data_IF_101684688955
#
_entry.id   IF_101684688955
#
_cell.length_a   1.000
_cell.length_b   1.000
_cell.length_c   1.000
_cell.angle_alpha   90.00
_cell.angle_beta   90.00
_cell.angle_gamma   90.00
#
_symmetry.space_group_name_H-M   'P 1'
#
loop_
_entity.id
_entity.type
_entity.pdbx_description
1 polymer ?
#
# COMPACT_ATOMS: atom_id res chain seq x y z
N UNK A 1 1.67 -3.51 -13.77
CA UNK A 1 1.51 -2.66 -12.70
C UNK A 1 3.38 -3.15 -12.38
N UNK A 2 4.13 -1.61 -12.05
CA UNK A 2 5.65 -2.42 -11.54
C UNK A 2 5.89 -2.10 -9.86
N UNK A 3 5.23 -2.67 -9.23
CA UNK A 3 4.70 -2.79 -7.55
C UNK A 3 5.00 -4.10 -7.54
N UNK A 4 6.10 -4.67 -6.49
CA UNK A 4 6.18 -5.87 -5.80
C UNK A 4 5.79 -6.06 -4.13
N UNK A 5 5.43 -7.17 -3.77
CA UNK A 5 5.47 -7.42 -2.56
C UNK A 5 6.56 -8.69 -2.50
N UNK A 6 6.77 -8.29 -0.96
CA UNK A 6 7.54 -9.59 -0.58
C UNK A 6 7.76 -9.67 0.81
N UNK A 7 7.40 -10.70 1.80
CA UNK A 7 6.86 -10.40 3.07
C UNK A 7 6.28 -9.20 3.96
N UNK A 8 5.31 -9.03 3.09
CA UNK A 8 4.41 -7.29 3.36
C UNK A 8 5.46 -5.91 3.43
N UNK A 9 7.03 -5.74 2.73
CA UNK A 9 7.19 -5.05 1.89
C UNK A 9 7.48 -4.46 0.64
N UNK A 10 7.22 -3.38 0.11
CA UNK A 10 6.87 -3.43 -1.17
C UNK A 10 7.73 -2.48 -1.95
N UNK A 11 8.12 -2.48 -3.69
CA UNK A 11 9.16 -1.78 -4.22
C UNK A 11 8.30 -1.35 -5.20
N UNK A 12 8.34 -0.27 -6.00
CA UNK A 12 8.10 0.59 -7.24
C UNK A 12 9.72 0.35 -8.03
N UNK A 13 9.30 -0.57 -9.25
CA UNK A 13 10.43 -1.17 -9.86
C UNK A 13 10.36 0.45 -10.99
N UNK A 14 11.57 0.94 -11.11
CA UNK A 14 11.89 2.24 -11.86
C UNK A 14 13.07 1.70 -13.05
N UNK A 15 13.19 2.36 -14.01
CA UNK A 15 14.40 1.74 -15.13
C UNK A 15 15.31 3.25 -15.64
N UNK A 16 16.22 3.16 -15.03
CA UNK A 16 17.32 3.89 -15.08
C UNK A 16 17.99 4.11 -16.97
N UNK A 17 17.76 4.99 -17.53
CA UNK A 17 18.05 4.77 -18.92
C UNK A 17 19.73 4.99 -19.11
N UNK A 18 20.14 5.86 -18.54
CA UNK A 18 21.49 6.23 -18.53
C UNK A 18 22.59 4.67 -17.78
N UNK A 19 22.13 4.21 -17.15
CA UNK A 19 23.31 3.69 -16.57
C UNK A 19 22.42 1.89 -17.15
N UNK A 20 20.98 1.79 -17.74
CA UNK A 20 20.14 0.53 -18.48
C UNK A 20 19.80 -0.28 -17.33
N UNK A 21 19.89 0.12 -16.18
CA UNK A 21 19.56 -0.86 -15.06
C UNK A 21 18.20 -1.00 -14.97
N UNK A 22 17.26 -1.89 -14.34
CA UNK A 22 16.46 -1.67 -13.55
C UNK A 22 16.35 -1.59 -11.89
N UNK A 23 15.95 -0.56 -11.00
CA UNK A 23 16.37 -0.45 -9.95
C UNK A 23 15.24 -0.60 -8.90
N UNK A 24 15.02 -0.39 -7.86
CA UNK A 24 14.25 0.39 -6.95
C UNK A 24 14.90 0.19 -5.40
N UNK A 25 13.81 0.34 -3.87
CA UNK A 25 14.33 0.76 -2.91
C UNK A 25 12.63 -0.10 -1.90
N UNK A 26 13.30 -0.40 -0.85
CA UNK A 26 12.61 -1.17 -0.05
C UNK A 26 11.35 0.01 0.68
N UNK A 27 10.17 0.18 0.32
CA UNK A 27 9.14 1.46 1.09
C UNK A 27 8.95 0.98 2.30
N UNK A 28 8.04 1.96 2.96
CA UNK A 28 7.66 1.71 4.10
C UNK A 28 8.87 1.47 5.51
N UNK A 29 10.16 1.74 5.29
CA UNK A 29 11.09 1.69 6.37
C UNK A 29 11.70 2.96 6.51
N UNK A 30 12.59 3.44 7.70
CA UNK A 30 13.36 4.22 7.43
C UNK A 30 14.23 4.00 7.03
N UNK A 31 15.02 2.93 7.24
CA UNK A 31 16.42 2.56 6.24
C UNK A 31 16.42 2.90 4.95
N UNK A 32 17.65 3.06 4.21
CA UNK A 32 17.60 2.86 2.94
C UNK A 32 18.29 1.94 2.34
N UNK A 33 17.25 0.96 1.92
CA UNK A 33 17.86 -0.46 1.00
C UNK A 33 17.49 -0.28 -0.41
N UNK A 34 18.24 -0.20 -0.80
CA UNK A 34 17.96 -0.19 -2.52
C UNK A 34 18.52 -1.34 -3.41
N UNK A 35 17.94 -2.06 -4.46
CA UNK A 35 18.14 -2.93 -5.16
C UNK A 35 18.55 -2.46 -6.66
N UNK A 36 19.16 -3.10 -7.42
CA UNK A 36 19.19 -3.07 -8.91
C UNK A 36 19.35 -4.25 -9.58
N UNK A 37 19.17 -4.34 -11.24
CA UNK A 37 19.70 -5.54 -11.62
C UNK A 37 19.70 -4.53 -13.45
N UNK A 38 20.41 -5.14 -13.87
CA UNK A 38 20.78 -5.00 -15.54
C UNK A 38 19.84 -6.03 -16.05
N UNK A 39 19.38 -7.22 -15.59
CA UNK A 39 18.31 -7.45 -16.02
C UNK A 39 16.61 -8.14 -15.67
N UNK A 40 15.93 -7.94 -16.34
CA UNK A 40 14.19 -7.87 -16.27
C UNK A 40 13.89 -9.14 -15.17
N UNK A 41 14.59 -10.65 -15.97
CA UNK A 41 13.83 -11.60 -15.11
C UNK A 41 15.20 -11.31 -13.79
N UNK A 42 15.67 -10.95 -13.20
CA UNK A 42 16.38 -10.87 -11.73
C UNK A 42 16.10 -10.14 -10.92
N UNK A 43 15.06 -9.36 -11.40
CA UNK A 43 14.93 -7.67 -10.51
C UNK A 43 13.83 -8.40 -9.52
N UNK A 44 13.06 -9.39 -9.29
CA UNK A 44 12.26 -9.94 -8.69
C UNK A 44 13.44 -10.25 -7.11
N UNK A 45 14.39 -11.37 -7.60
CA UNK A 45 15.13 -11.93 -6.85
C UNK A 45 16.26 -10.95 -6.56
N UNK A 46 16.54 -9.59 -6.76
CA UNK A 46 17.21 -8.76 -6.06
C UNK A 46 16.35 -8.14 -5.24
N UNK A 47 14.86 -7.37 -5.44
CA UNK A 47 14.39 -7.10 -4.24
C UNK A 47 14.21 -8.06 -3.14
N UNK A 48 14.13 -9.60 -2.78
CA UNK A 48 13.71 -10.24 -2.32
C UNK A 48 14.97 -10.44 -1.55
N UNK A 49 16.32 -10.29 -1.65
CA UNK A 49 17.55 -10.42 -1.45
C UNK A 49 17.31 -9.16 -0.61
N UNK A 50 17.36 -8.06 -0.89
CA UNK A 50 17.62 -6.73 0.07
C UNK A 50 16.53 -6.71 0.61
N UNK A 51 15.10 -7.24 0.94
CA UNK A 51 14.79 -7.40 1.77
C UNK A 51 15.23 -8.29 3.04
N UNK A 52 15.74 -9.33 2.64
CA UNK A 52 16.05 -10.28 3.25
C UNK A 52 17.33 -10.08 4.35
N UNK A 53 18.45 -9.53 3.41
CA UNK A 53 19.20 -8.91 4.21
C UNK A 53 19.18 -7.83 4.83
N UNK A 54 17.89 -6.74 4.98
CA UNK A 54 17.76 -6.02 5.71
C UNK A 54 16.84 -6.65 7.41
N UNK A 55 16.09 -7.34 6.90
CA UNK A 55 15.98 -8.42 8.02
C UNK A 55 16.56 -8.95 8.90
N UNK A 56 17.73 -9.39 8.40
CA UNK A 56 18.71 -9.98 9.01
C UNK A 56 19.61 -9.17 9.73
N UNK A 57 20.34 -7.96 8.97
CA UNK A 57 20.43 -6.60 9.66
C UNK A 57 20.02 -6.14 10.82
N UNK A 58 18.84 -6.23 11.18
CA UNK A 58 17.46 -5.81 12.04
C UNK A 58 17.98 -6.50 13.55
N UNK A 59 17.65 -7.94 13.03
CA UNK A 59 18.19 -8.78 13.64
C UNK A 59 19.51 -9.11 14.43
N UNK A 60 20.63 -8.75 13.31
CA UNK A 60 21.83 -8.62 14.12
C UNK A 60 22.16 -7.48 14.83
N UNK A 61 21.59 -5.89 14.79
CA UNK A 61 21.61 -4.79 15.63
C UNK A 61 20.95 -4.95 16.94
N UNK A 62 20.19 -6.52 16.80
CA UNK A 62 18.99 -5.80 17.83
C UNK A 62 17.99 -4.64 17.75
N UNK A 63 18.01 -4.21 16.55
CA UNK A 63 16.96 -3.14 15.91
C UNK A 63 15.66 -3.91 15.31
N UNK A 64 14.16 -3.61 15.97
CA UNK A 64 12.94 -3.93 15.17
C UNK A 64 13.24 -3.61 14.13
N UNK A 65 12.77 -4.35 12.91
CA UNK A 65 12.48 -3.85 11.74
C UNK A 65 11.43 -2.23 11.46
N UNK A 66 11.60 -1.75 10.38
CA UNK A 66 10.44 -1.02 10.76
C UNK A 66 9.22 -1.18 10.13
N UNK A 67 8.73 -2.02 10.61
CA UNK A 67 7.22 -2.41 10.16
C UNK A 67 6.17 -1.65 11.08
N UNK A 68 6.68 -0.88 12.25
CA UNK A 68 6.01 -0.28 12.87
C UNK A 68 4.84 0.54 12.51
N UNK A 69 3.51 -0.30 12.36
CA UNK A 69 2.36 0.46 12.18
C UNK A 69 1.97 0.81 13.22
N UNK A 70 2.17 1.92 13.86
CA UNK A 70 1.86 2.14 15.25
C UNK A 70 0.16 2.78 15.41
N UNK A 71 -0.27 2.43 14.58
CA UNK A 71 -1.66 3.23 14.55
C UNK A 71 -1.88 5.19 14.41
N UNK A 72 -0.65 5.52 14.79
CA UNK A 72 -0.79 6.86 15.22
C UNK A 72 -0.57 7.13 13.80
N UNK A 73 -1.30 7.99 13.27
CA UNK A 73 -1.19 8.50 12.03
C UNK A 73 -1.51 9.98 11.91
N UNK A 74 -0.54 11.10 11.90
CA UNK A 74 -0.70 12.79 12.33
C UNK A 74 -0.91 12.91 10.82
N UNK A 75 -2.16 13.36 10.02
CA UNK A 75 -2.29 13.94 8.77
C UNK A 75 -2.55 15.44 8.84
N UNK A 76 -1.66 16.41 7.43
CA UNK A 76 -2.69 17.33 7.17
C UNK A 76 -3.30 17.33 6.28
N UNK A 77 -5.14 17.55 6.37
CA UNK A 77 -6.43 17.49 5.29
C UNK A 77 -6.24 19.20 5.04
N UNK A 78 -7.27 18.92 3.95
CA UNK A 78 -8.26 20.03 3.23
C UNK A 78 -9.31 20.55 4.77
N UNK A 79 -8.90 21.71 5.11
CA UNK A 79 -9.77 22.60 6.13
C UNK A 79 -11.65 21.93 5.91
N UNK A 80 -12.18 22.25 4.54
CA UNK A 80 -13.22 21.82 4.15
C UNK A 80 -13.72 20.48 4.20
N UNK A 81 -12.90 19.33 3.68
CA UNK A 81 -12.99 17.70 4.18
C UNK A 81 -13.01 17.95 5.64
N UNK A 82 -12.47 18.19 6.34
CA UNK A 82 -11.90 17.95 7.92
C UNK A 82 -13.30 18.99 8.38
N UNK A 83 -14.10 19.85 8.15
CA UNK A 83 -15.35 20.39 8.47
C UNK A 83 -16.11 19.40 8.33
N UNK A 84 -16.64 18.86 6.81
CA UNK A 84 -17.52 17.72 6.43
C UNK A 84 -17.46 16.61 7.29
N UNK A 85 -15.99 15.73 7.51
CA UNK A 85 -15.88 15.08 8.14
C UNK A 85 -16.15 15.12 9.94
N UNK A 86 -15.85 16.17 10.63
CA UNK A 86 -16.66 16.46 11.77
C UNK A 86 -18.36 16.48 12.18
N UNK A 87 -18.59 17.14 10.63
CA UNK A 87 -19.91 17.19 11.07
C UNK A 87 -20.35 16.01 10.50
N UNK A 88 -20.09 15.08 9.89
CA UNK A 88 -20.27 13.29 9.44
C UNK A 88 -20.53 12.76 10.81
N UNK A 89 -19.42 12.91 11.35
CA UNK A 89 -18.89 12.31 12.98
C UNK A 89 -19.99 12.61 14.37
N UNK A 90 -20.29 14.25 14.13
CA UNK A 90 -21.63 14.42 14.92
C UNK A 90 -22.67 13.81 14.53
N UNK A 91 -22.87 13.77 13.56
CA UNK A 91 -24.22 13.10 13.16
C UNK A 91 -24.70 11.53 12.96
N UNK A 92 -23.28 10.74 13.11
CA UNK A 92 -23.63 9.49 13.18
C UNK A 92 -23.62 9.27 14.42
N UNK A 93 -23.24 10.53 15.92
CA UNK A 93 -22.52 9.69 16.75
C UNK A 93 -21.29 8.98 17.32
N UNK A 94 -20.41 9.24 16.09
CA UNK A 94 -18.72 8.83 16.52
C UNK A 94 -18.33 10.05 16.79
N UNK A 95 -17.04 9.37 16.77
CA UNK A 95 -15.52 10.12 17.13
C UNK A 95 -15.30 10.37 15.69
N UNK A 96 -14.16 11.53 15.49
CA UNK A 96 -13.97 12.06 14.21
C UNK A 96 -13.26 10.62 13.80
N UNK A 97 -11.76 10.90 15.00
CA UNK A 97 -11.18 9.21 14.26
C UNK A 97 -11.54 7.83 14.00
N UNK A 98 -12.76 7.54 14.47
CA UNK A 98 -13.44 6.31 13.97
C UNK A 98 -14.35 6.74 12.68
N UNK A 99 -14.91 7.69 12.49
CA UNK A 99 -15.07 8.16 11.45
C UNK A 99 -13.97 7.99 10.09
N UNK A 100 -12.80 8.76 10.36
CA UNK A 100 -11.77 8.63 9.44
C UNK A 100 -11.71 6.97 9.01
N UNK A 101 -11.16 6.44 10.25
CA UNK A 101 -10.86 4.54 10.37
C UNK A 101 -11.98 4.14 9.45
N UNK A 102 -12.98 4.33 9.17
CA UNK A 102 -14.30 3.61 8.63
C UNK A 102 -13.99 4.12 6.95
N UNK A 103 -13.32 5.43 6.63
CA UNK A 103 -12.91 5.57 5.72
C UNK A 103 -11.98 5.46 5.22
N UNK A 104 -11.01 4.76 5.63
CA UNK A 104 -10.08 4.27 5.50
C UNK A 104 -10.37 2.96 5.25
N UNK A 105 -10.85 2.13 5.55
CA UNK A 105 -11.17 0.57 5.45
C UNK A 105 -11.81 0.37 4.42
N UNK A 106 -13.13 1.24 3.99
CA UNK A 106 -13.81 1.33 2.55
C UNK A 106 -12.93 1.78 1.61
N UNK A 107 -11.69 2.64 1.72
CA UNK A 107 -10.80 2.65 0.45
C UNK A 107 -9.96 1.58 0.37
N UNK A 108 -9.17 1.03 1.68
CA UNK A 108 -8.34 -0.14 1.34
C UNK A 108 -9.12 -1.61 0.97
N UNK A 109 -10.48 -1.53 1.35
CA UNK A 109 -11.29 -2.86 0.80
C UNK A 109 -11.84 -2.40 -0.62
N UNK A 110 -11.75 -1.65 -1.68
CA UNK A 110 -11.37 -1.17 -2.85
C UNK A 110 -9.86 -2.14 -3.62
N UNK A 111 -9.27 -2.34 -3.20
CA UNK A 111 -7.87 -2.75 -3.72
C UNK A 111 -7.71 -4.42 -3.54
N UNK A 112 -8.28 -4.30 -1.79
CA UNK A 112 -7.81 -5.70 -1.39
C UNK A 112 -9.07 -6.37 -1.34
N UNK A 113 -9.48 -7.51 -1.18
CA UNK A 113 -10.72 -8.60 -1.21
C UNK A 113 -10.64 -8.65 0.64
N UNK A 114 -10.39 -7.93 1.59
CA UNK A 114 -10.38 -8.23 3.04
C UNK A 114 -11.40 -8.47 3.64
N UNK A 115 -11.74 -8.98 4.30
CA UNK A 115 -12.78 -9.62 5.15
C UNK A 115 -12.52 -8.53 6.39
N UNK A 116 -13.58 -8.41 7.38
CA UNK A 116 -14.35 -7.59 8.12
C UNK A 116 -13.01 -7.09 9.45
N UNK A 117 -12.58 -5.67 9.71
CA UNK A 117 -11.43 -5.38 10.82
C UNK A 117 -11.98 -6.42 12.05
N UNK A 118 -13.05 -6.38 12.25
CA UNK A 118 -13.50 -7.30 13.50
C UNK A 118 -12.92 -8.57 13.62
N UNK A 119 -12.93 -9.43 12.36
CA UNK A 119 -12.61 -10.99 12.26
C UNK A 119 -10.57 -10.66 12.49
N UNK A 120 -10.46 -9.66 12.10
CA UNK A 120 -8.44 -9.76 11.68
C UNK A 120 -7.96 -9.62 13.47
N UNK A 121 -8.72 -9.42 14.49
CA UNK A 121 -8.73 -9.29 16.26
C UNK A 121 -7.63 -10.41 16.59
N UNK A 122 -6.87 -10.96 16.05
CA UNK A 122 -5.52 -12.22 16.20
C UNK A 122 -4.65 -11.72 16.55
N UNK A 123 -3.53 -11.90 17.20
CA UNK A 123 -2.10 -11.31 17.31
C UNK A 123 -1.80 -11.57 15.84
N UNK A 124 -1.04 -10.71 15.63
CA UNK A 124 -0.14 -10.93 13.88
C UNK A 124 -1.04 -11.46 13.11
N UNK A 125 -1.95 -11.25 12.16
CA UNK A 125 -2.62 -11.65 10.58
C UNK A 125 -1.24 -11.16 10.10
N UNK A 126 -0.47 -11.94 9.55
CA UNK A 126 0.87 -11.98 8.99
C UNK A 126 0.45 -11.71 7.44
N UNK A 127 0.74 -10.03 7.07
CA UNK A 127 0.10 -9.59 5.72
C UNK A 127 0.64 -11.05 4.57
N UNK A 128 1.39 -11.89 4.94
CA UNK A 128 1.70 -12.84 3.64
C UNK A 128 0.97 -13.77 3.27
N UNK A 129 -0.43 -13.92 4.42
CA UNK A 129 -1.57 -14.69 4.26
C UNK A 129 -3.02 -14.60 3.19
N UNK A 130 -2.78 -12.41 3.06
CA UNK A 130 -3.78 -11.92 3.02
C UNK A 130 -3.52 -12.48 1.13
N UNK A 131 -2.27 -12.77 0.07
CA UNK A 131 -2.02 -13.07 -0.69
C UNK A 131 -2.50 -14.39 -1.09
N UNK A 132 -3.08 -14.89 -0.38
CA UNK A 132 -3.83 -16.29 -0.84
C UNK A 132 -5.23 -15.74 -1.53
N UNK A 133 -6.02 -14.62 -1.17
CA UNK A 133 -7.05 -14.44 -2.05
C UNK A 133 -6.74 -13.83 -3.32
N UNK A 134 -7.14 -14.47 -4.23
CA UNK A 134 -7.26 -14.54 -5.92
C UNK A 134 -7.64 -13.24 -6.45
N UNK A 135 -6.97 -12.39 -6.85
CA UNK A 135 -7.28 -11.31 -8.15
C UNK A 135 -8.35 -12.15 -8.58
N UNK A 136 -9.59 -11.73 -8.71
CA UNK A 136 -10.54 -12.19 -9.58
C UNK A 136 -10.09 -11.28 -10.97
N UNK A 137 -10.02 -11.84 -12.40
CA UNK A 137 -9.73 -10.99 -13.40
C UNK A 137 -10.95 -9.65 -13.89
N UNK A 138 -12.01 -10.24 -12.96
CA UNK A 138 -13.68 -9.64 -13.11
C UNK A 138 -13.60 -8.05 -12.60
N UNK A 139 -12.97 -7.59 -12.37
CA UNK A 139 -12.60 -6.50 -11.07
C UNK A 139 -12.16 -5.38 -12.32
N UNK A 140 -11.10 -5.49 -12.92
CA UNK A 140 -9.99 -5.00 -13.62
C UNK A 140 -10.43 -3.79 -14.82
N UNK A 141 -12.21 -4.92 -15.34
CA UNK A 141 -12.67 -4.17 -16.56
C UNK A 141 -13.80 -2.81 -16.23
N UNK A 142 -13.99 -3.38 -15.06
CA UNK A 142 -15.32 -2.26 -14.46
C UNK A 142 -14.40 -0.86 -14.29
N UNK A 143 -13.03 -0.67 -14.15
CA UNK A 143 -12.13 0.71 -14.18
C UNK A 143 -11.99 1.75 -15.09
N UNK A 144 -12.04 0.94 -15.98
CA UNK A 144 -11.52 1.29 -17.56
C UNK A 144 -12.96 2.24 -18.49
N UNK A 145 -13.44 1.33 -17.76
CA UNK A 145 -14.78 1.79 -19.30
C UNK A 145 -15.62 3.39 -18.49
N UNK A 146 -15.26 3.88 -17.16
CA UNK A 146 -15.78 4.55 -16.70
C UNK A 146 -15.12 6.44 -17.17
N UNK A 147 -13.71 6.07 -16.99
CA UNK A 147 -12.63 7.26 -18.09
C UNK A 147 -12.91 7.57 -19.08
N UNK A 148 -13.87 6.50 -20.09
CA UNK A 148 -13.92 6.75 -21.26
C UNK A 148 -15.43 7.31 -21.66
N UNK A 149 -16.20 7.64 -20.72
CA UNK A 149 -17.67 8.37 -21.00
C UNK A 149 -18.11 10.03 -20.58
N UNK A 150 -16.66 10.18 -20.11
CA UNK A 150 -16.78 11.98 -19.43
C UNK A 150 -15.98 13.02 -20.60
N UNK A 151 -15.09 12.51 -21.56
CA UNK A 151 -14.52 13.17 -22.50
C UNK A 151 -15.69 13.48 -23.89
N UNK A 152 -16.75 13.08 -23.87
CA UNK A 152 -17.49 13.15 -24.86
C UNK A 152 -18.85 14.40 -24.88
N UNK A 153 -18.58 15.07 -24.14
CA UNK A 153 -19.79 16.13 -24.13
C UNK A 153 -19.19 17.89 -23.73
N UNK A 154 -18.19 18.26 -24.09
CA UNK A 154 -18.05 19.67 -24.54
C UNK A 154 -17.41 19.65 -25.96
N UNK A 155 -18.00 19.16 -27.05
CA UNK A 155 -17.64 19.90 -29.08
C UNK A 155 -19.63 19.79 -29.12
N UNK A 156 -20.26 19.95 -28.22
CA UNK A 156 -21.61 20.52 -29.28
C UNK A 156 -22.34 21.55 -28.13
#
# INVERSE_FOLDING_TARGET
>A
MNILEYKGYYTKIEYNVEDRVLYGKIEGIRDLVNFESDNAADIENEFHAAVDDYLEFCKEVGKEPDKEYKGSFNIRINPELHRSLVGISFKNGRTLNATIEKALEEYVSRYYSLPSWEDAKSPILNYSDAASYKTSPENAEKHIIAFKMDDQRLQQ
#
